data_IF_605023567203
#
_entry.id   IF_605023567203
#
_cell.length_a   1.000
_cell.length_b   1.000
_cell.length_c   1.000
_cell.angle_alpha   90.00
_cell.angle_beta   90.00
_cell.angle_gamma   90.00
#
_symmetry.space_group_name_H-M   'P 1'
#
loop_
_entity.id
_entity.type
_entity.pdbx_description
1 polymer ?
#
# COMPACT_ATOMS: atom_id res chain seq x y z
N UNK A 1 -2.61 11.90 7.39
CA UNK A 1 -2.94 10.76 7.20
C UNK A 1 -3.51 9.86 8.34
N UNK A 2 -4.51 9.11 8.28
CA UNK A 2 -5.34 7.91 9.11
C UNK A 2 -4.85 6.60 8.44
N UNK A 3 -4.52 6.05 7.27
CA UNK A 3 -4.06 4.94 6.66
C UNK A 3 -2.81 5.05 5.96
N UNK A 4 -1.89 3.97 5.77
CA UNK A 4 -0.90 4.17 5.62
C UNK A 4 -0.62 2.55 4.68
N UNK A 5 -0.17 2.81 3.33
CA UNK A 5 -0.47 1.75 2.68
C UNK A 5 1.26 1.57 2.14
N UNK A 6 2.08 0.48 2.05
CA UNK A 6 3.43 -0.55 1.95
C UNK A 6 3.21 -0.95 0.79
N UNK A 7 3.51 -0.35 -0.13
CA UNK A 7 4.03 -1.26 -1.65
C UNK A 7 5.03 -2.36 -1.25
N UNK A 8 4.33 -3.90 -0.99
CA UNK A 8 5.22 -5.03 -1.04
C UNK A 8 4.68 -6.00 -1.80
N UNK A 9 5.38 -7.08 -2.11
CA UNK A 9 5.38 -8.31 -2.45
C UNK A 9 4.95 -9.45 -1.93
N UNK A 10 5.09 -8.75 -0.31
CA UNK A 10 4.15 -9.95 0.28
C UNK A 10 2.84 -9.81 1.32
N UNK A 11 2.67 -8.52 0.75
CA UNK A 11 1.22 -7.72 0.86
C UNK A 11 0.02 -8.20 0.67
N UNK A 12 -0.93 -7.80 1.39
CA UNK A 12 -2.38 -8.59 0.85
C UNK A 12 -3.35 -7.66 -0.49
N UNK A 13 -3.98 -8.10 -1.20
CA UNK A 13 -4.83 -7.41 -2.25
C UNK A 13 -5.40 -5.94 -1.34
N UNK A 14 -5.79 -5.05 -2.24
CA UNK A 14 -6.58 -3.89 -2.04
C UNK A 14 -7.86 -3.99 -1.58
N UNK A 15 -8.13 -5.25 -2.03
CA UNK A 15 -10.13 -5.83 -1.80
C UNK A 15 -9.95 -6.49 -0.66
N UNK A 16 -8.70 -6.51 -0.08
CA UNK A 16 -8.94 -7.55 1.14
C UNK A 16 -8.70 -6.57 1.73
N UNK A 17 -7.80 -5.46 2.14
CA UNK A 17 -7.60 -4.19 2.99
C UNK A 17 -8.85 -3.79 2.94
N UNK A 18 -9.68 -3.19 1.71
CA UNK A 18 -10.79 -2.47 1.68
C UNK A 18 -12.15 -3.24 2.65
N UNK A 19 -11.75 -4.19 2.80
CA UNK A 19 -12.74 -5.24 3.21
C UNK A 19 -12.51 -5.05 5.11
N UNK A 20 -11.41 -5.70 4.85
CA UNK A 20 -11.00 -4.65 6.52
C UNK A 20 -11.24 -3.89 7.34
N UNK A 21 -11.09 -2.37 6.40
CA UNK A 21 -11.32 -1.00 6.87
C UNK A 21 -12.10 -0.74 6.87
N UNK A 22 -13.59 -0.96 6.04
CA UNK A 22 -14.57 -0.87 6.30
C UNK A 22 -15.09 0.63 6.53
N UNK A 23 -15.70 1.19 7.55
CA UNK A 23 -15.76 2.43 7.35
C UNK A 23 -15.13 3.40 7.36
N UNK A 24 -13.41 2.86 8.29
CA UNK A 24 -12.46 3.55 8.22
C UNK A 24 -12.27 4.81 6.87
N UNK A 25 -12.78 3.95 5.90
CA UNK A 25 -12.71 4.69 4.27
C UNK A 25 -13.62 6.27 4.35
N UNK A 26 -14.12 6.29 4.53
CA UNK A 26 -15.73 7.31 4.69
C UNK A 26 -14.72 8.70 4.50
N UNK A 27 -13.73 8.95 5.19
CA UNK A 27 -13.01 9.78 5.28
C UNK A 27 -11.53 9.58 5.64
N UNK A 28 -11.19 8.83 4.53
CA UNK A 28 -9.52 8.10 4.31
C UNK A 28 -8.91 9.16 3.94
N UNK A 29 -7.41 9.56 4.31
CA UNK A 29 -6.30 10.33 4.45
C UNK A 29 -5.32 9.13 4.12
N UNK A 30 -5.56 9.25 2.62
CA UNK A 30 -4.16 7.88 2.90
C UNK A 30 -2.43 8.02 2.34
N UNK A 31 -1.76 7.80 3.18
CA UNK A 31 0.32 7.63 2.31
C UNK A 31 0.13 6.77 2.26
N UNK A 32 0.90 6.11 0.78
CA UNK A 32 1.21 5.95 0.19
C UNK A 32 2.68 5.79 0.54
N UNK A 33 3.38 4.41 0.92
CA UNK A 33 5.06 4.44 0.66
C UNK A 33 5.50 3.27 -0.48
N UNK A 34 6.27 3.61 -0.85
CA UNK A 34 7.14 3.14 -2.41
C UNK A 34 8.98 3.25 -2.42
N UNK A 35 9.04 2.18 -1.72
CA UNK A 35 10.32 1.59 -1.84
C UNK A 35 11.20 2.31 -3.16
N UNK A 36 12.35 2.27 -3.29
CA UNK A 36 13.37 2.53 -4.36
C UNK A 36 13.74 1.56 -5.28
N UNK A 37 14.25 1.10 -6.33
CA UNK A 37 14.20 0.36 -7.14
C UNK A 37 14.61 -1.30 -6.76
N UNK A 38 15.20 -1.03 -5.55
CA UNK A 38 15.99 -2.22 -4.44
C UNK A 38 15.12 -2.75 -3.74
N UNK A 39 13.92 -2.07 -3.54
CA UNK A 39 12.91 -2.46 -2.65
C UNK A 39 13.27 -1.98 -1.19
N UNK A 40 12.22 -2.33 -0.22
CA UNK A 40 13.04 -2.44 1.24
C UNK A 40 13.46 -3.74 1.49
N UNK A 41 14.51 -3.76 2.61
CA UNK A 41 14.76 -4.61 3.30
C UNK A 41 14.10 -5.19 4.03
N UNK A 42 14.34 -6.42 4.63
CA UNK A 42 13.52 -6.89 5.21
C UNK A 42 12.89 -6.06 6.98
N UNK A 43 14.22 -5.60 7.29
CA UNK A 43 14.44 -4.83 8.84
C UNK A 43 13.88 -3.45 8.59
N UNK A 44 13.51 -3.07 7.13
CA UNK A 44 12.87 -1.47 7.08
C UNK A 44 11.21 -1.95 7.05
N UNK A 45 10.95 -2.98 6.21
CA UNK A 45 9.52 -3.32 6.21
C UNK A 45 9.06 -3.75 7.15
N UNK A 46 9.46 -4.54 8.23
CA UNK A 46 9.12 -4.50 9.34
C UNK A 46 8.97 -3.12 10.20
N UNK A 47 10.12 -2.74 10.29
CA UNK A 47 10.03 -1.09 11.09
C UNK A 47 8.38 -0.52 10.34
N UNK A 48 8.20 -0.47 9.47
CA UNK A 48 7.18 0.37 8.54
C UNK A 48 5.97 -0.42 9.20
N UNK A 49 5.69 -1.48 9.17
CA UNK A 49 4.50 -2.44 8.97
C UNK A 49 4.32 -1.96 11.14
N UNK A 50 5.69 -2.13 12.05
CA UNK A 50 5.88 -2.02 13.50
C UNK A 50 4.66 -0.52 13.76
N UNK A 51 5.24 0.36 12.71
CA UNK A 51 4.63 1.98 12.59
C UNK A 51 3.40 1.76 12.80
N UNK A 52 2.84 0.75 11.87
CA UNK A 52 1.10 0.51 11.26
C UNK A 52 1.22 0.74 9.73
N UNK A 53 2.45 0.43 8.94
CA UNK A 53 2.25 0.99 8.04
C UNK A 53 1.30 -0.91 7.70
N UNK A 54 0.57 -0.56 6.59
CA UNK A 54 -0.44 -2.21 5.83
C UNK A 54 0.54 -2.27 4.60
N UNK A 55 0.88 -3.44 4.57
CA UNK A 55 1.64 -4.00 3.39
C UNK A 55 0.63 -4.43 2.30
N UNK A 56 0.52 -3.69 1.23
CA UNK A 56 -0.26 -4.34 -0.02
C UNK A 56 0.41 -4.65 -1.35
N UNK A 57 0.38 -5.38 -1.71
CA UNK A 57 0.38 -6.07 -3.05
C UNK A 57 0.31 -5.12 -4.46
N UNK A 58 1.09 -5.20 -5.56
CA UNK A 58 0.66 -4.33 -6.92
C UNK A 58 0.38 -5.34 -8.37
N UNK A 59 -0.16 -6.69 -7.47
CA UNK A 59 0.15 -7.34 -8.54
C UNK A 59 1.48 -8.58 -8.42
N UNK A 60 1.52 -9.02 -9.71
CA UNK A 60 2.41 -10.68 -9.98
C UNK A 60 4.07 -9.99 -10.56
N UNK A 61 4.04 -8.60 -11.52
CA UNK A 61 4.81 -7.80 -11.85
C UNK A 61 6.23 -7.49 -10.84
N UNK A 62 7.22 -7.23 -11.11
CA UNK A 62 8.16 -6.00 -10.63
C UNK A 62 8.05 -5.02 -11.51
N UNK A 63 7.60 -3.77 -10.70
CA UNK A 63 7.44 -2.94 -11.05
C UNK A 63 8.66 -1.72 -10.70
N UNK A 64 8.54 -0.90 -11.77
CA UNK A 64 9.84 0.09 -11.73
C UNK A 64 8.87 1.32 -10.65
N UNK A 65 9.67 2.02 -9.78
CA UNK A 65 9.11 2.81 -8.89
C UNK A 65 8.49 3.88 -8.68
N UNK A 66 8.86 3.99 -10.36
CA UNK A 66 7.25 5.38 -10.63
C UNK A 66 6.34 4.52 -10.89
N UNK A 67 5.87 3.45 -11.50
CA UNK A 67 4.77 2.72 -12.19
C UNK A 67 4.32 2.13 -10.76
N UNK A 68 5.33 1.63 -9.55
CA UNK A 68 4.44 1.25 -8.72
C UNK A 68 3.74 2.59 -7.94
N UNK A 69 4.45 4.02 -7.96
CA UNK A 69 3.65 4.94 -7.49
C UNK A 69 2.36 5.48 -8.17
N UNK A 70 2.28 5.19 -9.36
CA UNK A 70 1.32 5.50 -10.35
C UNK A 70 0.39 4.32 -9.88
N UNK A 71 0.57 2.94 -10.23
CA UNK A 71 -1.05 1.96 -9.94
C UNK A 71 -1.21 2.50 -8.52
N UNK A 72 -0.41 2.54 -7.43
CA UNK A 72 -0.87 2.04 -5.69
C UNK A 72 -1.80 3.64 -6.06
N UNK A 73 -1.29 4.98 -6.59
CA UNK A 73 -2.22 6.02 -6.23
C UNK A 73 -3.54 5.61 -6.95
N UNK A 74 -3.43 5.15 -8.39
CA UNK A 74 -4.77 4.67 -8.53
C UNK A 74 -5.83 3.54 -8.11
N UNK A 75 -4.90 2.77 -7.43
CA UNK A 75 -5.90 1.81 -7.23
C UNK A 75 -6.49 2.39 -5.42
N UNK A 76 -5.65 3.02 -5.04
CA UNK A 76 -6.41 3.92 -3.48
C UNK A 76 -7.07 4.50 -3.92
N UNK A 77 -7.44 5.65 -4.97
CA UNK A 77 -8.56 6.17 -5.50
C UNK A 77 -9.82 5.47 -5.86
N UNK A 78 -9.49 4.61 -6.84
CA UNK A 78 -10.34 3.62 -7.69
C UNK A 78 -11.17 2.18 -6.41
N UNK A 79 -10.14 2.03 -5.93
CA UNK A 79 -10.62 0.56 -5.41
C UNK A 79 -10.96 0.58 -3.82
N UNK A 80 -10.14 1.80 -3.24
CA UNK A 80 -10.78 2.33 -1.90
C UNK A 80 -11.40 3.40 -1.64
N UNK A 81 -11.21 4.61 -2.19
CA UNK A 81 -12.11 5.67 -2.06
C UNK A 81 -13.29 6.20 -3.11
N UNK A 82 -13.49 4.63 -4.01
CA UNK A 82 -14.85 5.01 -4.25
C UNK A 82 -16.00 3.76 -4.26
#
# INVERSE_FOLDING_TARGET
YNITLLASSSGSHLSEIRDELGNELEDARVLGIVGPEGGFSESEERTLVMAGAIPVNLGRSRLRTETASMLLTFLVSYELLT
#
